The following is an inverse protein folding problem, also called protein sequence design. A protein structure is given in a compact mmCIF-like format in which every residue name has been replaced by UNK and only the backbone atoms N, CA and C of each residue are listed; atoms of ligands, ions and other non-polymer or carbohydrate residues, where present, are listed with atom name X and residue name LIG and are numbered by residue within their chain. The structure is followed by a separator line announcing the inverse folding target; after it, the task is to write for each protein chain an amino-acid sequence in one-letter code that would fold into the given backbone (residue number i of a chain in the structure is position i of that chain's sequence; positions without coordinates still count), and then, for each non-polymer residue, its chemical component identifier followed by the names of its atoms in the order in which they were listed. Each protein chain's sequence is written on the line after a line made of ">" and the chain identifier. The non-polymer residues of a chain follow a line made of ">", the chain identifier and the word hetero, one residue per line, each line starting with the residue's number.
data_IF_454503411778
#
_entry.id   IF_454503411778
#
_cell.length_a   1.000
_cell.length_b   1.000
_cell.length_c   1.000
_cell.angle_alpha   90.00
_cell.angle_beta   90.00
_cell.angle_gamma   90.00
#
_symmetry.space_group_name_H-M   'P 1'
#
loop_
_entity.id
_entity.type
_entity.pdbx_description
1 polymer ?
#
# COMPACT_ATOMS: atom_id res chain seq x y z
N UNK A 1 7.55 17.56 -9.02
CA UNK A 1 8.11 17.46 -7.88
C UNK A 1 8.71 16.61 -7.61
N UNK A 2 9.93 17.04 -6.27
CA UNK A 2 11.06 15.44 -5.82
C UNK A 2 10.06 14.87 -5.19
N UNK A 3 9.96 13.48 -5.43
CA UNK A 3 9.86 12.25 -4.25
C UNK A 3 10.54 12.41 -2.73
N UNK A 4 10.01 12.69 -1.79
CA UNK A 4 10.62 12.48 -0.45
C UNK A 4 10.33 11.36 -0.11
N UNK A 5 11.79 10.30 0.42
CA UNK A 5 11.38 9.21 0.79
C UNK A 5 11.97 8.82 1.96
N UNK A 6 11.31 8.14 3.19
CA UNK A 6 11.89 7.91 4.38
C UNK A 6 12.36 6.50 4.49
N UNK A 7 14.06 7.16 5.10
CA UNK A 7 14.83 5.34 5.43
C UNK A 7 14.42 5.02 6.86
N UNK A 8 14.02 4.21 7.36
CA UNK A 8 13.90 3.58 8.76
C UNK A 8 15.03 2.52 8.80
N UNK A 9 16.28 2.67 9.16
CA UNK A 9 17.32 1.58 8.93
C UNK A 9 18.50 1.83 10.34
N UNK A 10 18.82 0.69 11.19
CA UNK A 10 19.41 0.65 12.26
C UNK A 10 20.81 0.41 11.91
N UNK A 11 21.27 -0.02 10.61
CA UNK A 11 21.96 -0.25 10.14
C UNK A 11 23.03 0.76 9.41
N UNK A 12 24.01 1.44 9.80
CA UNK A 12 23.92 2.74 9.53
C UNK A 12 24.70 2.57 8.24
N UNK A 13 25.64 1.54 7.90
CA UNK A 13 26.25 1.80 6.68
C UNK A 13 25.41 1.09 5.50
N UNK A 14 24.44 0.43 5.74
CA UNK A 14 23.19 0.30 4.70
C UNK A 14 22.65 1.24 4.36
N UNK A 15 22.36 1.65 5.62
CA UNK A 15 21.09 3.52 5.65
C UNK A 15 22.28 4.16 4.62
N UNK A 16 23.01 4.45 5.10
CA UNK A 16 24.62 5.81 4.14
C UNK A 16 24.71 5.13 2.49
N UNK A 17 24.29 3.62 2.45
CA UNK A 17 24.52 3.17 1.04
C UNK A 17 23.23 3.45 0.52
N UNK A 18 22.23 3.54 1.01
CA UNK A 18 21.10 3.35 0.56
C UNK A 18 20.60 5.18 0.08
N UNK A 19 20.62 5.93 1.58
CA UNK A 19 20.69 7.25 1.09
C UNK A 19 21.40 7.76 0.11
N UNK A 20 22.64 7.61 -0.22
CA UNK A 20 23.57 8.28 -1.36
C UNK A 20 23.53 7.48 -2.97
N UNK A 21 22.87 6.54 -2.96
CA UNK A 21 22.49 6.22 -4.51
C UNK A 21 20.64 6.98 -4.90
N UNK A 22 19.94 6.97 -3.96
CA UNK A 22 18.89 7.05 -3.86
C UNK A 22 18.40 8.80 -4.05
N UNK A 23 19.85 9.43 -3.43
CA UNK A 23 19.90 10.82 -3.75
C UNK A 23 20.49 11.53 -5.25
N UNK A 24 21.17 10.11 -6.01
CA UNK A 24 21.68 10.60 -6.67
C UNK A 24 20.99 10.42 -7.97
N UNK A 25 19.51 9.42 -7.80
CA UNK A 25 18.62 9.55 -8.58
C UNK A 25 17.57 10.66 -8.30
N UNK A 26 17.43 12.00 -7.56
CA UNK A 26 17.15 12.74 -7.43
C UNK A 26 15.76 12.58 -6.13
N UNK A 27 15.91 11.66 -5.73
CA UNK A 27 15.08 11.53 -4.37
C UNK A 27 15.35 12.46 -3.47
N UNK A 28 14.25 13.17 -2.33
CA UNK A 28 14.76 13.74 -1.32
C UNK A 28 15.00 12.76 -0.19
N UNK A 29 16.06 12.07 0.38
CA UNK A 29 15.86 11.12 1.73
C UNK A 29 16.34 11.83 3.18
N UNK A 30 15.15 11.43 3.99
CA UNK A 30 15.08 11.71 5.32
C UNK A 30 15.71 10.50 5.87
N UNK A 31 16.62 9.68 7.03
CA UNK A 31 16.78 8.77 7.36
C UNK A 31 17.17 9.03 8.90
N UNK A 32 16.49 7.87 9.32
CA UNK A 32 16.49 7.26 10.72
C UNK A 32 17.12 5.99 11.32
N UNK A 33 17.12 6.07 12.16
CA UNK A 33 17.67 4.66 12.90
C UNK A 33 16.86 3.84 13.62
N UNK A 34 15.55 4.84 14.32
CA UNK A 34 14.74 3.68 14.86
C UNK A 34 13.15 4.08 14.44
N UNK A 35 11.99 3.48 15.08
CA UNK A 35 10.79 3.37 14.71
C UNK A 35 10.09 4.85 15.21
N UNK A 36 10.93 5.06 16.61
CA UNK A 36 9.69 6.18 17.38
C UNK A 36 10.23 7.34 16.65
N UNK A 37 11.66 7.66 16.13
CA UNK A 37 12.00 8.46 15.42
C UNK A 37 11.01 9.00 13.80
N UNK A 38 11.15 7.27 12.95
CA UNK A 38 10.18 7.46 12.28
C UNK A 38 8.52 8.14 11.98
N UNK A 39 7.99 7.45 13.33
CA UNK A 39 6.64 7.71 13.44
C UNK A 39 6.55 9.10 13.31
N UNK A 40 7.78 9.96 14.39
CA UNK A 40 7.11 11.49 14.46
C UNK A 40 7.62 12.37 13.56
N UNK A 41 8.60 11.77 12.42
CA UNK A 41 8.55 12.78 10.85
C UNK A 41 7.38 12.43 10.01
N UNK A 42 7.01 11.49 10.11
CA UNK A 42 5.33 10.91 9.35
C UNK A 42 4.44 11.67 9.56
N UNK A 43 4.42 11.68 10.83
CA UNK A 43 3.44 12.74 11.60
C UNK A 43 3.89 14.25 11.32
N UNK A 44 4.87 14.70 11.39
CA UNK A 44 5.36 15.96 11.02
C UNK A 44 5.04 16.75 9.72
N UNK A 45 5.92 15.20 8.42
CA UNK A 45 5.76 15.20 7.08
C UNK A 45 5.56 14.11 6.19
N UNK A 46 4.76 14.55 5.06
CA UNK A 46 4.39 13.71 4.13
C UNK A 46 5.26 12.60 3.32
N UNK A 47 5.48 11.61 3.56
CA UNK A 47 6.32 11.01 2.50
C UNK A 47 5.30 10.61 1.09
N UNK A 48 6.58 10.12 0.25
CA UNK A 48 5.74 9.81 -1.34
C UNK A 48 6.49 8.14 -0.88
N UNK A 49 7.18 7.76 0.24
CA UNK A 49 7.74 6.69 0.14
C UNK A 49 7.93 6.44 1.38
N UNK A 50 8.04 5.08 2.38
CA UNK A 50 8.67 4.88 3.50
C UNK A 50 9.37 3.29 3.38
N UNK A 51 10.67 3.14 3.20
CA UNK A 51 11.46 2.26 3.42
C UNK A 51 12.03 1.93 5.13
N UNK A 52 11.70 0.88 5.33
CA UNK A 52 11.80 0.21 6.77
C UNK A 52 12.07 -0.99 6.83
N UNK A 53 13.67 -1.30 7.73
CA UNK A 53 13.95 -2.45 7.97
C UNK A 53 12.95 -3.05 9.54
N UNK A 54 12.18 -4.32 8.60
CA UNK A 54 11.19 -5.18 9.82
C UNK A 54 11.84 -5.16 11.48
N UNK A 55 13.15 -5.33 11.25
CA UNK A 55 13.61 -5.80 12.61
C UNK A 55 14.25 -4.44 13.19
N UNK A 56 13.38 -3.45 13.48
CA UNK A 56 13.99 -2.23 14.03
C UNK A 56 14.13 -2.37 15.94
N UNK A 57 15.40 -1.56 16.60
CA UNK A 57 15.81 -1.62 17.51
C UNK A 57 14.43 -1.15 18.44
N UNK A 58 13.74 -1.19 18.50
CA UNK A 58 12.82 -0.21 19.58
C UNK A 58 11.35 -0.49 19.49
N UNK A 59 10.71 -1.31 18.51
CA UNK A 59 9.45 -1.59 18.19
C UNK A 59 9.75 -2.65 17.13
N UNK A 60 8.86 -3.62 16.85
CA UNK A 60 8.55 -4.68 15.39
C UNK A 60 7.92 -4.22 14.44
N UNK A 61 8.23 -4.43 13.00
CA UNK A 61 7.88 -3.94 11.59
C UNK A 61 6.16 -3.95 11.70
N UNK A 62 5.83 -5.08 11.93
CA UNK A 62 4.58 -5.03 12.28
C UNK A 62 3.61 -3.85 12.74
N UNK A 63 3.65 -3.70 14.57
CA UNK A 63 4.01 -2.52 15.15
C UNK A 63 3.95 -0.86 14.37
N UNK A 64 5.46 -1.06 13.77
CA UNK A 64 5.78 0.29 13.20
C UNK A 64 4.64 0.21 11.61
N UNK A 65 4.45 -0.42 11.08
CA UNK A 65 3.52 -0.68 9.86
C UNK A 65 1.90 -0.01 10.34
N UNK A 66 1.33 -0.66 11.38
CA UNK A 66 0.54 -0.24 11.78
C UNK A 66 0.13 1.24 12.13
N UNK A 67 0.91 1.57 13.17
CA UNK A 67 1.27 2.79 13.74
C UNK A 67 1.27 3.99 12.42
N UNK A 68 1.70 3.64 11.41
CA UNK A 68 1.94 4.87 10.22
C UNK A 68 0.16 4.70 9.20
N UNK A 69 0.08 3.15 9.22
CA UNK A 69 -1.30 3.19 9.07
C UNK A 69 -2.69 3.73 9.70
N UNK A 70 -2.32 4.10 10.79
CA UNK A 70 -3.32 4.97 11.57
C UNK A 70 -3.01 6.76 11.87
N UNK A 71 -1.47 6.86 10.90
CA UNK A 71 -1.26 8.19 11.14
C UNK A 71 -1.45 8.83 9.66
N UNK A 72 -0.95 7.86 8.60
CA UNK A 72 -1.07 7.65 7.22
C UNK A 72 -1.52 6.89 6.69
N UNK A 73 -2.40 6.47 6.76
CA UNK A 73 -3.07 5.19 5.69
C UNK A 73 -2.89 4.34 4.67
N UNK A 74 -2.73 5.64 3.71
CA UNK A 74 -2.19 5.86 2.16
C UNK A 74 -0.66 5.78 1.82
N UNK A 75 0.29 5.34 2.88
CA UNK A 75 1.36 5.28 2.84
C UNK A 75 2.09 4.05 2.36
N UNK A 76 3.19 4.28 0.96
CA UNK A 76 3.55 3.39 0.66
C UNK A 76 4.81 2.57 1.43
N UNK A 77 4.73 2.01 1.92
CA UNK A 77 5.18 1.20 2.43
C UNK A 77 6.43 -0.03 2.16
N UNK A 78 8.08 0.14 2.02
CA UNK A 78 8.65 -0.91 1.60
C UNK A 78 9.24 -1.74 2.41
N UNK A 79 9.67 -3.19 2.57
CA UNK A 79 10.35 -3.93 3.92
C UNK A 79 11.49 -3.94 3.11
N UNK A 80 12.34 -3.94 4.24
CA UNK A 80 14.25 -4.36 4.26
C UNK A 80 14.28 -5.09 4.67
N UNK A 81 14.45 -7.09 4.71
CA UNK A 81 15.33 -7.48 5.49
C UNK A 81 15.85 -8.91 5.17
N UNK A 82 15.90 -9.51 5.80
CA UNK A 82 16.76 -11.18 5.60
C UNK A 82 15.60 -11.75 5.31
N UNK A 83 15.93 -12.68 4.50
CA UNK A 83 15.00 -13.65 3.89
C UNK A 83 14.28 -14.91 4.83
N UNK A 84 15.00 -14.87 6.19
CA UNK A 84 14.04 -15.47 6.95
C UNK A 84 13.51 -14.83 8.11
N UNK A 85 13.50 -13.57 7.83
CA UNK A 85 12.32 -12.71 8.55
C UNK A 85 11.20 -12.08 7.42
N UNK A 86 11.93 -12.06 6.30
CA UNK A 86 10.57 -11.84 5.45
C UNK A 86 9.43 -13.67 5.13
N UNK A 87 10.18 -13.73 5.29
CA UNK A 87 9.38 -15.59 5.08
C UNK A 87 8.33 -15.48 6.35
N UNK A 88 9.32 -15.67 7.36
CA UNK A 88 8.60 -15.74 8.87
C UNK A 88 7.34 -14.59 9.07
N UNK A 89 7.43 -13.36 8.41
CA UNK A 89 6.60 -12.43 8.61
C UNK A 89 5.66 -12.18 7.26
N UNK A 90 5.38 -12.90 6.80
CA UNK A 90 5.02 -12.71 5.23
C UNK A 90 3.39 -12.14 5.49
N UNK A 91 2.82 -12.80 5.94
CA UNK A 91 1.54 -11.98 6.03
C UNK A 91 1.50 -10.72 6.46
N UNK A 92 1.94 -10.19 7.85
CA UNK A 92 2.13 -8.91 8.27
C UNK A 92 2.08 -8.15 6.93
N UNK A 93 3.71 -8.52 6.61
CA UNK A 93 4.23 -7.36 5.45
C UNK A 93 3.32 -7.80 3.91
N UNK A 94 2.49 -8.78 3.79
CA UNK A 94 2.05 -8.60 2.29
C UNK A 94 0.42 -7.59 2.79
N UNK A 95 -0.23 -7.33 4.07
CA UNK A 95 -0.94 -7.02 4.75
C UNK A 95 -0.59 -5.17 4.43
N UNK A 96 0.63 -4.65 4.46
CA UNK A 96 0.80 -3.20 4.87
C UNK A 96 1.86 -2.64 3.89
N UNK A 97 2.71 -3.40 3.74
CA UNK A 97 3.62 -3.31 2.34
C UNK A 97 3.30 -3.34 1.16
N UNK A 98 3.73 -2.20 0.17
CA UNK A 98 3.41 -2.45 -1.36
C UNK A 98 4.17 -3.48 -1.90
N UNK A 99 5.63 -3.64 -1.34
CA UNK A 99 7.02 -4.64 -1.31
C UNK A 99 7.50 -5.11 -0.81
N UNK A 100 8.43 -5.23 -0.94
CA UNK A 100 9.74 -5.92 0.00
C UNK A 100 10.93 -5.73 -0.82
N UNK A 101 12.20 -5.93 -0.35
CA UNK A 101 13.18 -6.56 -0.55
C UNK A 101 14.48 -7.02 0.29
N UNK A 102 14.67 -8.48 -0.18
CA UNK A 102 15.26 -9.20 0.81
C UNK A 102 16.97 -8.88 1.08
N UNK A 103 17.87 -8.63 1.97
CA UNK A 103 18.98 -8.52 2.32
C UNK A 103 19.74 -10.03 1.95
N UNK A 104 20.88 -9.75 1.45
CA UNK A 104 21.52 -8.66 0.72
C UNK A 104 20.54 -8.72 -0.62
N UNK A 105 20.31 -7.20 -1.09
CA UNK A 105 20.17 -6.94 -2.41
C UNK A 105 21.40 -6.02 -3.20
N UNK A 106 20.87 -5.80 -4.35
CA UNK A 106 21.62 -5.22 -5.52
C UNK A 106 21.12 -3.53 -5.35
N UNK A 107 21.67 -2.41 -5.66
CA UNK A 107 21.03 -1.17 -5.07
C UNK A 107 20.31 -0.68 -6.61
N UNK A 108 20.66 -1.17 -7.69
CA UNK A 108 20.05 -1.27 -8.50
C UNK A 108 18.36 -1.49 -8.46
N UNK A 109 18.91 -3.00 -7.95
CA UNK A 109 16.94 -3.52 -7.79
C UNK A 109 16.02 -2.58 -7.20
N UNK A 110 16.24 -2.14 -6.33
CA UNK A 110 15.62 -1.22 -4.85
C UNK A 110 15.11 -0.14 -5.67
N UNK A 111 16.25 0.75 -6.92
CA UNK A 111 15.88 2.03 -7.17
C UNK A 111 14.88 1.77 -8.11
N UNK A 112 15.31 0.36 -9.07
CA UNK A 112 14.19 -0.57 -10.50
C UNK A 112 13.00 -0.31 -9.88
N UNK A 113 13.13 -0.85 -8.74
CA UNK A 113 11.38 -0.87 -7.98
C UNK A 113 10.55 0.06 -7.38
N UNK A 114 11.35 1.06 -6.82
CA UNK A 114 11.09 2.53 -6.43
C UNK A 114 10.27 3.18 -7.83
N UNK A 115 11.46 3.13 -9.01
CA UNK A 115 11.19 3.89 -9.89
C UNK A 115 9.60 2.85 -10.33
N UNK A 116 9.71 1.88 -10.42
CA UNK A 116 7.99 1.03 -10.99
C UNK A 116 6.94 1.23 -10.23
N UNK A 117 7.06 1.70 -9.04
CA UNK A 117 6.27 1.58 -8.01
C UNK A 117 5.35 3.02 -8.04
N UNK A 118 6.42 4.31 -7.84
CA UNK A 118 5.94 5.61 -8.60
C UNK A 118 5.53 5.60 -9.83
N UNK A 119 6.25 4.87 -11.13
CA UNK A 119 5.33 4.75 -12.47
C UNK A 119 3.90 4.33 -12.19
N UNK A 120 3.65 3.26 -11.43
CA UNK A 120 2.52 2.86 -11.75
C UNK A 120 1.98 3.53 -11.03
N UNK A 121 2.13 4.49 -9.70
CA UNK A 121 1.23 5.46 -8.62
C UNK A 121 0.75 6.55 -9.88
N UNK A 122 1.88 7.18 -10.60
CA UNK A 122 1.73 8.26 -11.77
C UNK A 122 0.59 7.83 -12.72
N UNK A 123 0.79 6.17 -12.93
CA UNK A 123 0.04 6.12 -14.09
C UNK A 123 -1.64 5.69 -13.35
N UNK A 124 -1.82 5.00 -12.08
CA UNK A 124 -3.06 5.26 -11.36
C UNK A 124 -3.63 6.58 -11.72
N UNK A 125 -3.04 7.11 -10.44
CA UNK A 125 -3.68 8.76 -10.31
C UNK A 125 -3.64 9.67 -11.96
N UNK A 126 -3.14 9.66 -12.99
CA UNK A 126 -3.27 9.93 -14.26
C UNK A 126 -4.71 9.58 -14.67
N UNK A 127 -4.75 7.90 -14.44
CA UNK A 127 -6.20 7.20 -15.12
C UNK A 127 -7.55 7.58 -14.20
N UNK A 128 -6.82 7.56 -12.94
CA UNK A 128 -8.13 7.59 -11.56
C UNK A 128 -8.41 9.33 -12.32
N UNK A 129 -8.01 10.23 -12.40
CA UNK A 129 -8.33 11.56 -12.87
C UNK A 129 -8.94 11.69 -14.41
N UNK A 130 -8.84 10.81 -15.25
CA UNK A 130 -9.32 10.82 -16.19
C UNK A 130 -10.70 9.69 -16.45
N UNK A 131 -10.80 8.65 -15.86
CA UNK A 131 -11.82 7.63 -15.44
C UNK A 131 -12.18 8.47 -14.29
N UNK A 132 -13.48 9.32 -14.41
CA UNK A 132 -14.64 9.21 -13.79
C UNK A 132 -15.09 8.49 -12.57
N UNK A 133 -13.52 7.65 -11.84
CA UNK A 133 -14.19 7.11 -10.56
C UNK A 133 -15.38 7.86 -9.98
N UNK A 134 -16.50 6.44 -9.73
CA UNK A 134 -17.57 7.40 -9.18
C UNK A 134 -16.99 7.98 -7.60
N UNK A 135 -16.92 9.01 -7.28
CA UNK A 135 -16.16 9.16 -5.76
C UNK A 135 -17.14 8.56 -4.63
N UNK A 136 -18.34 8.32 -5.18
CA UNK A 136 -19.33 7.78 -4.30
C UNK A 136 -19.96 6.41 -4.38
N UNK A 137 -20.14 5.52 -3.67
CA UNK A 137 -20.98 4.15 -4.04
C UNK A 137 -21.53 3.71 -2.69
N UNK A 138 -23.04 3.99 -3.08
CA UNK A 138 -23.75 4.03 -1.62
C UNK A 138 -23.50 5.27 -0.91
N UNK A 139 -23.23 4.62 0.56
CA UNK A 139 -22.58 5.95 1.79
C UNK A 139 -20.99 5.67 1.73
N UNK A 140 -20.16 5.05 0.93
CA UNK A 140 -18.80 5.28 0.75
C UNK A 140 -18.40 6.24 -0.42
N UNK A 141 -17.58 7.35 -0.01
CA UNK A 141 -16.77 8.18 -0.65
C UNK A 141 -15.34 8.45 -0.67
N UNK A 142 -14.88 7.80 -2.10
CA UNK A 142 -13.52 8.09 -2.10
C UNK A 142 -12.88 9.46 -2.16
N UNK A 143 -12.03 10.00 -1.60
CA UNK A 143 -11.07 11.44 -1.91
C UNK A 143 -10.00 10.78 -2.68
N UNK A 144 -9.95 10.74 -3.96
CA UNK A 144 -8.67 10.81 -4.76
C UNK A 144 -7.29 11.60 -4.66
N UNK A 145 -7.84 12.90 -4.44
CA UNK A 145 -6.61 13.62 -3.78
C UNK A 145 -5.50 13.86 -2.53
N UNK A 146 -6.47 12.59 -1.39
CA UNK A 146 -5.97 12.49 -0.06
C UNK A 146 -5.71 10.71 -0.20
N UNK A 147 -6.11 10.02 -1.07
CA UNK A 147 -6.62 8.31 -0.98
C UNK A 147 -6.93 8.39 0.29
N UNK A 148 -7.91 8.99 0.74
CA UNK A 148 -8.69 8.47 1.88
C UNK A 148 -10.42 7.85 1.58
N UNK A 149 -10.89 7.60 2.51
CA UNK A 149 -12.30 6.99 2.07
C UNK A 149 -12.95 6.86 3.43
N UNK A 150 -14.47 7.33 2.87
CA UNK A 150 -15.62 7.92 3.97
C UNK A 150 -16.63 6.93 3.94
N UNK A 151 -17.22 6.64 5.34
CA UNK A 151 -18.38 6.00 5.29
C UNK A 151 -19.16 6.79 6.48
N UNK A 152 -20.12 7.44 5.08
CA UNK A 152 -21.10 8.57 5.50
C UNK A 152 -20.00 9.73 6.15
N UNK A 153 -20.01 10.02 7.66
CA UNK A 153 -19.58 10.81 8.03
C UNK A 153 -18.07 10.41 8.87
N UNK A 154 -17.82 8.86 8.65
CA UNK A 154 -16.09 8.29 9.50
C UNK A 154 -15.23 7.86 8.34
N UNK A 155 -14.31 8.46 8.62
CA UNK A 155 -13.20 8.43 7.82
C UNK A 155 -12.22 6.75 8.32
N UNK A 156 -12.75 5.75 6.92
CA UNK A 156 -11.93 4.19 7.23
C UNK A 156 -10.50 4.55 7.03
N UNK A 157 -9.76 3.66 7.85
CA UNK A 157 -8.69 3.71 7.68
C UNK A 157 -8.02 2.01 6.87
N UNK A 158 -7.78 2.66 5.41
CA UNK A 158 -7.23 1.67 4.28
C UNK A 158 -5.79 1.41 4.05
N UNK A 159 -5.12 0.46 4.19
CA UNK A 159 -3.53 0.79 3.69
C UNK A 159 -3.24 1.18 2.10
N UNK A 160 -2.66 1.35 1.73
CA UNK A 160 -2.59 1.64 0.03
C UNK A 160 -3.23 0.70 -0.76
N UNK A 161 -2.55 -0.38 -0.89
CA UNK A 161 -3.25 -1.54 -1.20
C UNK A 161 -4.68 -1.85 -0.92
N UNK A 162 -5.69 -1.95 0.06
CA UNK A 162 -7.17 -1.56 0.33
C UNK A 162 -7.82 -0.57 -0.39
N UNK A 163 -6.92 0.18 -0.72
CA UNK A 163 -7.64 1.94 -1.58
C UNK A 163 -7.24 1.43 -2.67
N UNK A 164 -6.21 0.94 -3.44
CA UNK A 164 -6.03 0.64 -4.62
C UNK A 164 -7.29 -0.56 -4.96
N UNK A 165 -7.49 -1.32 -4.53
CA UNK A 165 -8.51 -2.33 -4.79
C UNK A 165 -9.94 -1.74 -4.82
N UNK A 166 -9.90 -1.20 -4.10
CA UNK A 166 -11.33 -0.35 -3.53
C UNK A 166 -11.57 0.66 -4.69
N UNK A 167 -10.84 1.05 -5.33
CA UNK A 167 -10.83 2.51 -6.01
C UNK A 167 -11.10 1.65 -7.76
N UNK A 168 -10.00 0.18 -7.68
CA UNK A 168 -10.33 -0.49 -9.05
C UNK A 168 -12.16 -0.84 -9.17
N UNK A 169 -12.27 -1.22 -7.95
CA UNK A 169 -13.66 -1.96 -7.99
C UNK A 169 -14.68 -1.20 -8.50
N UNK A 170 -14.41 -0.24 -7.64
CA UNK A 170 -15.63 1.17 -8.07
C UNK A 170 -15.03 1.60 -9.15
N UNK A 171 -13.77 1.92 -10.04
CA UNK A 171 -14.30 2.32 -11.13
C UNK A 171 -14.57 1.48 -12.19
N UNK A 172 -15.03 0.30 -11.65
CA UNK A 172 -15.20 -1.03 -13.18
C UNK A 172 -16.49 -0.95 -12.63
N UNK A 173 -17.04 -0.83 -14.54
CA UNK A 173 -18.90 -1.22 -14.32
C UNK A 173 -19.45 -2.33 -14.72
N UNK A 174 -18.50 -3.64 -13.73
CA UNK A 174 -18.82 -5.31 -13.78
C UNK A 174 -17.92 -5.60 -12.92
N UNK A 175 -18.27 -7.18 -13.13
CA UNK A 175 -17.32 -7.77 -12.08
C UNK A 175 -15.82 -7.98 -13.23
N UNK A 176 -14.98 -7.55 -11.95
CA UNK A 176 -13.52 -7.47 -12.47
C UNK A 176 -12.93 -9.22 -12.31
N UNK A 177 -12.10 -9.62 -12.76
CA UNK A 177 -11.40 -11.22 -12.53
C UNK A 177 -10.07 -11.32 -11.82
N UNK A 178 -9.79 -12.28 -10.90
CA UNK A 178 -8.51 -12.03 -9.55
C UNK A 178 -7.87 -11.46 -10.59
N UNK A 179 -7.54 -12.13 -11.75
CA UNK A 179 -6.42 -11.57 -12.51
C UNK A 179 -6.09 -10.42 -12.82
N UNK A 180 -7.33 -9.59 -13.07
CA UNK A 180 -7.28 -8.48 -13.69
C UNK A 180 -7.03 -7.46 -12.33
N UNK A 181 -7.45 -7.74 -11.21
CA UNK A 181 -7.18 -7.53 -9.81
C UNK A 181 -5.92 -7.27 -9.47
N UNK A 182 -5.64 -8.56 -9.86
CA UNK A 182 -3.95 -8.70 -9.51
C UNK A 182 -2.84 -8.10 -10.11
N UNK A 183 -3.33 -8.00 -11.82
CA UNK A 183 -2.22 -7.43 -12.73
C UNK A 183 -2.47 -5.23 -12.57
N UNK A 184 -3.71 -5.03 -12.01
CA UNK A 184 -4.02 -3.72 -11.34
C UNK A 184 -3.61 -3.09 -10.28
N UNK A 185 -3.21 -4.20 -9.49
CA UNK A 185 -3.34 -3.44 -7.63
C UNK A 185 -1.70 -4.05 -7.25
N UNK A 186 -1.20 -5.36 -8.08
CA UNK A 186 -0.22 -6.01 -7.42
C UNK A 186 1.45 -5.88 -8.87
N UNK A 187 1.09 -5.46 -10.00
CA UNK A 187 1.26 -5.11 -10.98
C UNK A 187 3.14 -5.36 -11.45
N UNK A 188 3.69 -5.20 -10.22
CA UNK A 188 5.24 -5.41 -9.98
C UNK A 188 5.52 -6.38 -9.09
N UNK A 189 4.51 -7.43 -8.70
CA UNK A 189 5.10 -8.78 -7.57
C UNK A 189 4.32 -10.01 -8.31
N UNK A 190 4.05 -9.92 -9.32
CA UNK A 190 3.34 -11.18 -9.31
C UNK A 190 4.03 -12.60 -9.40
N UNK A 191 4.00 -13.01 -8.27
CA UNK A 191 4.47 -14.54 -7.71
C UNK A 191 3.31 -15.39 -8.32
N UNK A 192 2.33 -15.09 -8.84
CA UNK A 192 1.28 -16.08 -9.68
C UNK A 192 0.44 -16.44 -8.52
N UNK A 193 0.09 -15.79 -7.06
CA UNK A 193 -0.45 -16.23 -6.22
C UNK A 193 -2.14 -15.51 -6.43
N UNK A 194 -2.73 -16.22 -7.11
CA UNK A 194 -4.30 -15.51 -6.86
C UNK A 194 -5.27 -15.27 -5.86
N UNK A 195 -4.50 -16.10 -4.83
CA UNK A 195 -5.15 -16.28 -2.94
C UNK A 195 -5.11 -14.51 -2.67
N UNK A 196 -3.82 -13.90 -2.66
CA UNK A 196 -3.36 -13.21 -2.10
C UNK A 196 -5.17 -11.63 -2.42
N UNK A 197 -5.52 -11.88 -3.68
CA UNK A 197 -7.04 -11.07 -3.69
C UNK A 197 -7.91 -11.31 -2.62
N UNK A 198 -8.21 -12.62 -2.57
CA UNK A 198 -9.34 -13.52 -1.66
C UNK A 198 -8.63 -12.73 -0.28
N UNK A 199 -7.67 -12.62 0.10
CA UNK A 199 -7.43 -12.07 1.35
C UNK A 199 -7.51 -10.68 1.45
N UNK A 200 -7.07 -9.92 0.71
CA UNK A 200 -7.57 -8.32 0.84
C UNK A 200 -8.48 -8.12 0.61
N UNK A 201 -9.68 -8.77 -0.29
CA UNK A 201 -11.53 -8.62 -0.08
C UNK A 201 -12.15 -8.66 1.07
N UNK A 202 -11.07 -9.86 1.77
CA UNK A 202 -11.57 -10.04 3.74
C UNK A 202 -11.05 -9.00 4.06
N UNK A 203 -10.11 -8.62 4.40
CA UNK A 203 -9.46 -7.33 4.89
C UNK A 203 -10.20 -6.00 4.58
N UNK A 204 -10.77 -5.89 3.46
CA UNK A 204 -11.51 -4.65 2.88
C UNK A 204 -12.59 -4.83 3.38
N UNK A 205 -13.44 -6.15 3.08
CA UNK A 205 -14.31 -5.99 3.51
C UNK A 205 -14.84 -5.76 5.37
N UNK A 206 -14.25 -6.20 6.15
CA UNK A 206 -13.73 -5.95 7.16
C UNK A 206 -13.73 -4.79 7.70
N UNK A 207 -13.14 -4.08 7.01
CA UNK A 207 -12.86 -2.73 7.45
C UNK A 207 -14.37 -1.76 6.68
N UNK A 208 -14.78 -2.12 5.57
CA UNK A 208 -15.78 -1.18 4.91
C UNK A 208 -17.27 -1.52 5.19
N UNK A 209 -17.95 -3.33 5.43
CA UNK A 209 -18.79 -3.30 5.42
C UNK A 209 -19.63 -3.43 7.37
N UNK A 210 -20.88 -3.49 7.00
CA UNK A 210 -21.68 -3.15 8.29
C UNK A 210 -22.01 -4.01 8.77
N UNK A 211 -22.03 -4.91 10.37
CA UNK A 211 -22.93 -5.78 11.09
C UNK A 211 -24.27 -5.59 10.53
N UNK A 212 -24.95 -6.98 9.49
CA UNK A 212 -26.46 -7.10 9.31
C UNK A 212 -26.74 -6.18 8.36
N UNK A 213 -25.83 -5.59 7.11
CA UNK A 213 -26.09 -5.01 6.04
C UNK A 213 -25.17 -5.89 4.80
N UNK A 214 -25.81 -5.96 3.80
CA UNK A 214 -25.15 -6.42 2.72
C UNK A 214 -24.09 -5.53 2.52
N UNK A 215 -22.89 -6.43 2.00
CA UNK A 215 -21.74 -6.52 1.84
C UNK A 215 -21.20 -5.42 0.15
N UNK A 216 -20.66 -4.20 0.57
CA UNK A 216 -19.92 -3.68 -0.70
C UNK A 216 -19.76 -4.46 -1.55
N UNK A 217 -18.77 -5.25 -1.30
CA UNK A 217 -18.07 -6.19 -2.31
C UNK A 217 -18.93 -7.24 -2.27
N UNK A 218 -19.54 -7.67 -3.84
CA UNK A 218 -20.01 -8.85 -4.43
C UNK A 218 -19.12 -10.28 -4.68
N UNK A 219 -19.19 -10.96 -4.74
CA UNK A 219 -18.79 -12.23 -5.02
C UNK A 219 -19.53 -12.68 -6.11
N UNK A 220 -18.83 -12.69 -7.72
CA UNK A 220 -19.22 -13.65 -8.29
C UNK A 220 -18.35 -14.68 -9.30
N UNK A 221 -19.34 -15.81 -8.90
CA UNK A 221 -18.46 -17.21 -8.47
C UNK A 221 -18.37 -17.54 -10.21
N UNK A 222 -17.47 -17.98 -10.39
CA UNK A 222 -16.43 -18.36 -11.54
C UNK A 222 -15.47 -17.20 -12.62
N UNK A 223 -15.97 -15.82 -11.80
CA UNK A 223 -15.12 -14.65 -12.01
C UNK A 223 -14.69 -13.83 -11.45
N UNK A 224 -15.21 -13.23 -10.20
CA UNK A 224 -13.95 -12.77 -9.66
C UNK A 224 -14.96 -11.89 -8.41
N UNK A 225 -14.82 -10.34 -8.64
CA UNK A 225 -15.18 -9.68 -7.71
C UNK A 225 -16.34 -8.02 -8.40
N UNK A 226 -17.31 -7.78 -7.67
CA UNK A 226 -17.90 -6.36 -8.32
C UNK A 226 -18.04 -5.51 -7.26
N UNK A 227 -18.38 -4.44 -7.30
CA UNK A 227 -19.49 -3.57 -6.03
C UNK A 227 -20.78 -4.00 -6.80
N UNK A 228 -21.72 -4.20 -5.18
CA UNK A 228 -22.86 -4.52 -4.80
C UNK A 228 -24.07 -3.35 -5.20
N UNK A 229 -24.84 -3.17 -5.88
CA UNK A 229 -25.55 -2.33 -6.39
C UNK A 229 -26.78 -2.57 -5.15
N UNK A 230 -27.59 -1.86 -4.68
CA UNK A 230 -28.69 -1.56 -3.55
C UNK A 230 -29.69 -2.28 -4.02
N UNK A 231 -29.84 -3.06 -5.47
CA UNK A 231 -30.78 -2.89 -5.63
C UNK A 231 -31.01 -4.63 -6.11
N UNK A 232 -30.32 -5.27 -5.88
CA UNK A 232 -29.65 -6.78 -5.92
C UNK A 232 -29.80 -7.37 -4.68
#
# INVERSE_FOLDING_TARGET
>A
MVKRVLLVENEKQIARFIDLELQKEGYQVDVVEDGKAGLALIAATKYDLILFNYDLSDMSGERFAEEISRIRPASVLIVLDSREKIAEHKESIQRFAVSYMVKPFIISDLVDKITAIFRGRDYIDQHCSQMKIPTSYRNLRIDVEHHTVYRGKDMISLTRREYDLLATLMGSKGAVTREQLLESVWKYESTGETNIVDDYIRYLRGKIDLPGQKSYIKTVRGIGYAMQDELE
#
